data_IF_992931097743
#
_entry.id   IF_992931097743
#
_cell.length_a   1.000
_cell.length_b   1.000
_cell.length_c   1.000
_cell.angle_alpha   90.00
_cell.angle_beta   90.00
_cell.angle_gamma   90.00
#
_symmetry.space_group_name_H-M   'P 1'
#
loop_
_entity.id
_entity.type
_entity.pdbx_description
1 polymer ?
#
# COMPACT_ATOMS: atom_id res chain seq x y z
N UNK A 1 -5.41 -18.80 38.21
CA UNK A 1 -4.79 -19.36 37.82
C UNK A 1 -4.70 -19.35 36.40
N UNK A 2 -3.49 -18.93 35.73
CA UNK A 2 -3.39 -18.04 34.61
C UNK A 2 -3.35 -18.85 33.71
N UNK A 3 -4.09 -17.88 32.59
CA UNK A 3 -4.32 -18.55 31.35
C UNK A 3 -2.78 -18.89 30.41
N UNK A 4 -2.38 -20.17 30.70
CA UNK A 4 -1.30 -20.12 29.97
C UNK A 4 -1.57 -20.50 28.35
N UNK A 5 -1.27 -19.16 27.63
CA UNK A 5 -0.91 -18.77 26.02
C UNK A 5 -0.17 -19.89 25.79
N UNK A 6 -0.62 -21.03 24.69
CA UNK A 6 -0.30 -22.20 24.22
C UNK A 6 -0.70 -21.95 23.18
N UNK A 7 -0.57 -21.84 22.01
CA UNK A 7 1.37 -22.03 21.28
C UNK A 7 1.51 -21.36 20.00
N UNK A 8 1.81 -20.63 19.71
CA UNK A 8 2.03 -19.78 18.57
C UNK A 8 3.46 -20.49 17.97
N UNK A 9 3.83 -21.71 17.83
CA UNK A 9 4.76 -21.82 17.73
C UNK A 9 4.29 -23.07 16.59
N UNK A 10 3.84 -22.65 15.41
CA UNK A 10 3.68 -23.55 14.11
C UNK A 10 4.67 -23.58 13.06
N UNK A 11 5.91 -23.55 13.46
CA UNK A 11 6.47 -23.58 11.78
C UNK A 11 6.23 -22.17 10.42
N UNK A 12 6.98 -21.22 10.38
CA UNK A 12 7.33 -20.93 9.10
C UNK A 12 8.84 -20.91 9.08
N UNK A 13 9.78 -21.30 8.57
CA UNK A 13 11.29 -21.64 8.10
C UNK A 13 11.49 -20.44 7.67
N UNK A 14 11.36 -19.06 8.79
CA UNK A 14 12.16 -18.02 8.76
C UNK A 14 13.17 -17.69 10.11
N UNK A 15 13.96 -17.01 9.84
CA UNK A 15 15.25 -17.18 11.35
C UNK A 15 14.15 -16.34 12.46
N UNK A 16 14.58 -17.04 13.64
CA UNK A 16 13.43 -16.54 14.61
C UNK A 16 13.56 -15.44 15.02
N UNK A 17 14.71 -14.61 14.69
CA UNK A 17 14.69 -12.95 14.66
C UNK A 17 14.04 -11.94 13.75
N UNK A 18 14.06 -12.92 12.17
CA UNK A 18 13.24 -12.30 11.14
C UNK A 18 11.14 -12.28 11.95
N UNK A 19 11.05 -13.71 12.19
CA UNK A 19 10.04 -13.50 12.89
C UNK A 19 9.58 -13.09 14.08
N UNK A 20 10.23 -12.75 14.52
CA UNK A 20 10.21 -11.63 15.90
C UNK A 20 10.03 -10.29 15.39
N UNK A 21 11.28 -9.82 14.65
CA UNK A 21 10.95 -8.68 14.00
C UNK A 21 9.66 -8.30 13.39
N UNK A 22 8.79 -9.25 12.66
CA UNK A 22 7.83 -8.57 11.81
C UNK A 22 6.90 -8.94 12.92
N UNK A 23 6.36 -9.92 13.91
CA UNK A 23 5.76 -9.85 15.04
C UNK A 23 5.93 -8.57 15.86
N UNK A 24 6.96 -7.98 16.15
CA UNK A 24 6.65 -6.65 16.83
C UNK A 24 6.30 -5.87 16.17
N UNK A 25 6.94 -5.83 14.83
CA UNK A 25 6.39 -4.59 13.38
C UNK A 25 4.78 -4.21 13.73
N UNK A 26 4.01 -4.99 14.00
CA UNK A 26 2.84 -5.27 13.24
C UNK A 26 1.74 -5.15 14.94
N UNK A 27 2.64 -5.27 16.08
CA UNK A 27 1.87 -5.44 17.33
C UNK A 27 0.95 -4.58 17.47
N UNK A 28 1.15 -3.29 17.56
CA UNK A 28 0.32 -2.30 17.85
C UNK A 28 -1.07 -2.42 16.59
N UNK A 29 -0.67 -2.54 15.56
CA UNK A 29 -2.07 -3.02 14.82
C UNK A 29 -2.50 -3.53 14.90
N UNK A 30 -2.22 -5.46 15.45
CA UNK A 30 -2.82 -6.24 15.68
C UNK A 30 -3.78 -5.91 17.03
N UNK A 31 -3.00 -5.81 18.25
CA UNK A 31 -4.22 -4.86 19.37
C UNK A 31 -4.80 -4.32 19.46
N UNK A 32 -5.12 -3.68 18.11
CA UNK A 32 -6.18 -2.62 18.32
C UNK A 32 -6.93 -3.30 16.76
N UNK A 33 -6.72 -3.65 15.92
CA UNK A 33 -7.78 -4.64 15.12
C UNK A 33 -8.57 -5.58 15.89
N UNK A 34 -7.85 -6.21 17.14
CA UNK A 34 -8.83 -6.71 17.82
C UNK A 34 -9.38 -6.69 19.05
N UNK A 35 -8.87 -5.30 19.61
CA UNK A 35 -9.81 -4.39 20.42
C UNK A 35 -11.02 -3.86 20.09
N UNK A 36 -11.02 -3.83 18.31
CA UNK A 36 -11.93 -3.30 17.86
C UNK A 36 -13.11 -4.13 16.92
N UNK A 37 -12.46 -5.29 16.92
CA UNK A 37 -13.62 -6.40 15.77
C UNK A 37 -13.09 -7.65 16.30
N UNK A 38 -12.68 -7.62 17.27
CA UNK A 38 -12.42 -9.44 18.50
C UNK A 38 -12.09 -10.43 17.83
N UNK A 39 -12.98 -11.30 17.87
CA UNK A 39 -12.82 -12.72 17.49
C UNK A 39 -12.68 -13.06 16.05
N UNK A 40 -13.64 -11.99 15.25
CA UNK A 40 -13.04 -11.90 13.46
C UNK A 40 -12.09 -11.59 12.75
N UNK A 41 -11.17 -10.66 13.71
CA UNK A 41 -10.21 -10.33 13.55
C UNK A 41 -9.11 -11.15 13.63
N UNK A 42 -9.19 -11.61 14.89
CA UNK A 42 -8.48 -12.61 15.38
C UNK A 42 -8.40 -14.32 14.22
N UNK A 43 -9.90 -14.32 13.85
CA UNK A 43 -9.74 -15.47 13.28
C UNK A 43 -8.90 -15.38 11.74
N UNK A 44 -8.91 -13.80 11.26
CA UNK A 44 -8.44 -13.53 10.17
C UNK A 44 -6.39 -13.33 10.22
N UNK A 45 -6.83 -12.85 11.01
CA UNK A 45 -4.68 -12.39 11.32
C UNK A 45 -3.87 -13.94 12.05
N UNK A 46 -4.50 -14.88 12.40
CA UNK A 46 -3.86 -15.69 12.92
C UNK A 46 -4.28 -17.06 12.55
N UNK A 47 -5.35 -17.27 11.41
CA UNK A 47 -5.45 -18.38 11.18
C UNK A 47 -5.87 -18.75 9.79
N UNK A 48 -6.91 -17.65 8.77
CA UNK A 48 -7.34 -17.74 7.91
C UNK A 48 -5.79 -17.18 7.14
N UNK A 49 -5.31 -16.25 7.31
CA UNK A 49 -4.06 -15.44 6.29
C UNK A 49 -2.81 -15.64 7.33
N UNK A 50 -2.58 -15.98 8.48
CA UNK A 50 -1.76 -16.49 9.19
C UNK A 50 -0.21 -15.71 8.94
N UNK A 51 0.95 -16.57 8.16
CA UNK A 51 1.67 -16.13 7.71
C UNK A 51 1.92 -14.46 7.20
N UNK A 52 0.76 -13.91 6.53
CA UNK A 52 0.59 -12.71 6.21
C UNK A 52 -0.12 -11.80 7.16
N UNK A 53 -0.11 -12.28 8.05
CA UNK A 53 -1.27 -11.96 9.69
C UNK A 53 -0.72 -10.51 10.66
N UNK A 54 0.06 -9.92 9.96
CA UNK A 54 0.89 -8.44 9.89
C UNK A 54 0.12 -7.79 9.15
N UNK A 55 0.14 -7.87 7.81
CA UNK A 55 -0.52 -6.91 7.22
C UNK A 55 -2.10 -7.37 6.90
N UNK A 56 -2.58 -8.37 7.79
CA UNK A 56 -3.86 -8.43 7.94
C UNK A 56 -4.42 -7.28 8.76
N UNK A 57 -3.85 -7.62 9.87
CA UNK A 57 -3.89 -6.47 10.93
C UNK A 57 -3.69 -5.02 10.59
N UNK A 58 -2.95 -4.58 9.72
CA UNK A 58 -2.72 -3.25 9.48
C UNK A 58 -4.37 -3.48 8.40
N UNK A 59 -4.58 -3.71 7.57
CA UNK A 59 -5.54 -3.62 7.05
C UNK A 59 -6.81 -3.19 7.73
N UNK A 60 -6.98 -4.17 8.61
CA UNK A 60 -8.01 -3.76 9.23
C UNK A 60 -7.84 -2.99 10.56
N UNK A 61 -6.82 -2.83 11.14
CA UNK A 61 -6.42 -1.01 11.95
C UNK A 61 -6.64 0.42 10.68
N UNK A 62 -6.25 -0.19 9.67
CA UNK A 62 -6.50 1.10 9.00
C UNK A 62 -7.61 1.45 8.17
N UNK A 63 -8.13 0.39 7.57
CA UNK A 63 -9.43 0.37 6.60
C UNK A 63 -10.54 -0.02 7.56
N UNK A 64 -10.41 -0.69 8.63
CA UNK A 64 -11.89 -0.83 9.73
C UNK A 64 -12.67 -1.70 8.64
N UNK A 65 -13.76 -1.74 8.86
CA UNK A 65 -15.32 -2.11 8.27
C UNK A 65 -14.96 -2.49 7.10
N UNK A 66 -14.14 -1.67 6.11
CA UNK A 66 -13.99 -2.12 4.85
C UNK A 66 -13.17 -3.21 4.71
N UNK A 67 -11.51 -3.37 5.48
CA UNK A 67 -10.57 -3.98 5.34
C UNK A 67 -11.49 -4.86 5.80
N UNK A 68 -11.97 -5.04 7.38
CA UNK A 68 -12.35 -6.47 7.27
C UNK A 68 -13.28 -7.10 5.87
N UNK A 69 -14.26 -6.62 5.74
CA UNK A 69 -15.41 -7.32 4.29
C UNK A 69 -14.54 -7.61 3.14
N UNK A 70 -12.96 -6.75 2.90
CA UNK A 70 -12.71 -7.50 1.78
C UNK A 70 -11.79 -8.49 2.22
N UNK A 71 -11.07 -8.61 3.55
CA UNK A 71 -10.65 -9.76 3.79
C UNK A 71 -11.35 -11.47 3.84
N UNK A 72 -12.72 -10.80 4.13
CA UNK A 72 -13.49 -11.68 4.54
C UNK A 72 -14.00 -12.48 2.98
N UNK A 73 -13.78 -11.90 1.98
CA UNK A 73 -14.14 -11.87 0.38
C UNK A 73 -12.61 -12.75 0.05
N UNK A 74 -11.77 -11.98 0.23
CA UNK A 74 -10.59 -12.74 -0.46
C UNK A 74 -10.07 -13.94 0.04
N UNK A 75 -9.58 -14.98 -0.73
CA UNK A 75 -9.08 -16.02 -0.45
C UNK A 75 -7.44 -16.05 -0.09
N UNK A 76 -6.47 -15.40 -0.94
CA UNK A 76 -4.93 -14.74 -0.64
C UNK A 76 -4.83 -12.98 -0.88
N UNK A 77 -3.93 -12.57 0.52
CA UNK A 77 -3.83 -11.65 0.31
C UNK A 77 -3.57 -10.51 -0.78
N UNK A 78 -3.37 -11.17 -1.91
CA UNK A 78 -3.21 -10.77 -3.14
C UNK A 78 -4.54 -9.99 -3.53
N UNK A 79 -5.47 -11.02 -3.41
CA UNK A 79 -6.99 -10.46 -3.61
C UNK A 79 -7.60 -9.68 -2.83
N UNK A 80 -6.83 -9.20 -1.92
CA UNK A 80 -7.49 -8.13 -1.09
C UNK A 80 -7.38 -6.91 -1.33
N UNK A 81 -5.95 -6.79 -2.25
CA UNK A 81 -6.06 -5.19 -3.34
C UNK A 81 -6.80 -4.98 -4.02
N UNK A 82 -6.90 -6.22 -4.80
CA UNK A 82 -8.31 -5.77 -5.75
C UNK A 82 -9.55 -5.93 -4.58
N UNK A 83 -9.69 -6.02 -3.85
CA UNK A 83 -10.98 -5.50 -3.19
C UNK A 83 -11.15 -4.29 -2.60
N UNK A 84 -9.95 -3.72 -2.14
CA UNK A 84 -9.81 -2.72 -1.27
C UNK A 84 -9.76 -1.12 -2.42
N UNK A 85 -8.95 -1.72 -3.56
CA UNK A 85 -9.43 -0.54 -4.74
C UNK A 85 -10.56 -0.90 -5.63
N UNK A 86 -11.38 -1.18 -4.97
CA UNK A 86 -12.81 -1.49 -6.09
C UNK A 86 -13.84 0.04 -5.94
N UNK A 87 -13.72 0.56 -6.92
CA UNK A 87 -14.57 1.41 -7.32
C UNK A 87 -13.67 2.45 -6.07
N UNK A 88 -12.66 2.66 -6.13
CA UNK A 88 -11.72 3.92 -5.81
C UNK A 88 -11.21 4.90 -7.07
N UNK A 89 -11.14 6.18 -6.40
CA UNK A 89 -10.04 6.76 -7.23
C UNK A 89 -8.14 6.74 -6.33
N UNK A 90 -7.85 6.64 -7.52
CA UNK A 90 -6.28 5.96 -7.05
C UNK A 90 -5.48 7.52 -7.29
N UNK A 91 -4.27 7.94 -6.48
CA UNK A 91 -3.15 8.22 -6.85
C UNK A 91 -1.70 8.27 -6.72
N UNK A 92 -1.58 8.76 -8.04
CA UNK A 92 0.48 8.54 -8.07
C UNK A 92 0.94 10.41 -7.64
N UNK A 93 2.07 10.28 -7.18
CA UNK A 93 2.97 11.92 -6.88
C UNK A 93 3.94 11.13 -8.06
N UNK A 94 4.42 12.12 -8.72
CA UNK A 94 5.34 12.44 -9.60
C UNK A 94 6.30 13.53 -9.94
N UNK A 95 7.59 13.33 -9.62
CA UNK A 95 8.45 14.42 -9.89
C UNK A 95 8.53 15.35 -11.22
N UNK A 96 8.68 16.60 -11.04
CA UNK A 96 8.88 17.52 -11.96
C UNK A 96 10.08 17.13 -13.08
N UNK A 97 10.84 16.59 -12.57
CA UNK A 97 12.07 15.63 -13.21
C UNK A 97 11.91 14.38 -14.50
N UNK A 98 10.72 13.87 -14.29
CA UNK A 98 10.42 12.83 -14.45
C UNK A 98 10.35 12.02 -16.16
N UNK A 99 11.25 11.55 -16.39
CA UNK A 99 11.36 11.07 -17.89
C UNK A 99 9.92 10.89 -19.08
N UNK A 100 9.44 10.57 -18.05
CA UNK A 100 8.08 10.45 -18.67
C UNK A 100 7.22 11.37 -18.98
N UNK A 101 7.04 13.05 -18.13
CA UNK A 101 6.55 13.78 -18.00
C UNK A 101 5.59 14.02 -18.81
N UNK A 102 6.56 14.42 -20.00
CA UNK A 102 5.77 15.57 -21.38
C UNK A 102 5.07 14.47 -22.11
N UNK A 103 5.15 13.72 -21.74
CA UNK A 103 4.53 12.07 -23.00
C UNK A 103 3.67 12.36 -22.19
N UNK A 104 3.15 12.40 -20.92
CA UNK A 104 2.12 11.70 -19.66
C UNK A 104 1.28 13.04 -20.07
N UNK A 105 1.65 14.24 -20.11
CA UNK A 105 0.94 15.21 -20.15
C UNK A 105 -0.31 15.51 -21.61
N UNK A 106 1.13 14.49 -22.19
CA UNK A 106 0.04 14.89 -23.69
C UNK A 106 -1.11 13.87 -23.68
N UNK A 107 -0.68 12.28 -23.39
CA UNK A 107 -1.05 11.20 -23.46
C UNK A 107 -2.42 10.86 -22.56
N UNK A 108 -2.14 11.45 -21.68
CA UNK A 108 -2.64 10.65 -20.16
C UNK A 108 -2.50 9.59 -19.64
N UNK A 109 -1.01 9.01 -19.89
CA UNK A 109 -0.86 7.48 -20.04
C UNK A 109 0.29 7.44 -19.30
N UNK A 110 0.77 7.16 -18.16
CA UNK A 110 1.66 6.00 -17.33
C UNK A 110 2.05 4.85 -17.72
N UNK A 111 2.94 4.69 -18.81
CA UNK A 111 2.99 3.38 -19.91
C UNK A 111 3.58 2.02 -18.68
N UNK A 112 3.18 0.92 -19.10
CA UNK A 112 3.38 -0.18 -18.91
C UNK A 112 4.89 -0.03 -18.37
N UNK A 113 5.13 -0.88 -17.15
CA UNK A 113 6.54 -1.38 -16.16
C UNK A 113 6.88 -2.60 -17.39
N UNK A 114 8.26 -2.58 -17.82
CA UNK A 114 8.62 -3.83 -18.77
C UNK A 114 9.50 -4.30 -17.55
N UNK A 115 10.01 -5.70 -17.32
CA UNK A 115 10.77 -6.40 -16.73
C UNK A 115 10.28 -6.43 -14.96
N UNK A 116 11.64 -5.94 -14.35
CA UNK A 116 11.42 -5.28 -12.82
C UNK A 116 10.41 -4.34 -12.45
N UNK A 117 10.28 -3.50 -14.01
CA UNK A 117 9.70 -1.68 -13.42
C UNK A 117 8.42 -2.60 -12.60
N UNK A 118 7.94 -1.39 -11.69
CA UNK A 118 6.85 -1.12 -10.86
C UNK A 118 6.43 0.14 -10.89
N UNK A 119 5.03 0.27 -10.76
CA UNK A 119 4.51 1.45 -10.40
C UNK A 119 3.68 1.36 -9.42
N UNK A 120 4.22 2.43 -8.37
CA UNK A 120 3.40 2.40 -7.20
C UNK A 120 2.22 3.47 -7.11
N UNK A 121 0.93 3.07 -6.46
CA UNK A 121 0.09 4.05 -6.47
C UNK A 121 -0.71 4.00 -5.03
N UNK A 122 -1.24 4.92 -4.77
CA UNK A 122 -2.02 4.79 -3.36
C UNK A 122 -3.32 5.25 -3.50
N UNK A 123 -4.08 5.28 -2.36
CA UNK A 123 -5.54 5.32 -2.27
C UNK A 123 -5.80 6.81 -1.84
N UNK A 124 -4.51 7.51 -1.03
CA UNK A 124 -4.56 8.69 -0.29
C UNK A 124 -4.46 9.78 -1.44
N UNK A 125 -5.28 10.52 -1.32
CA UNK A 125 -5.21 12.16 -2.01
C UNK A 125 -4.23 12.78 -1.07
N UNK A 126 -3.42 13.16 -1.52
CA UNK A 126 -2.39 13.94 -0.58
C UNK A 126 -2.43 15.32 -1.70
N UNK A 127 -2.42 16.80 -1.59
CA UNK A 127 -2.53 17.44 -1.80
C UNK A 127 -1.12 18.74 -1.54
N UNK A 128 -0.01 18.20 -0.44
CA UNK A 128 0.55 18.57 -0.76
C UNK A 128 2.30 17.90 -0.87
N UNK A 129 2.95 18.68 -1.95
CA UNK A 129 3.95 17.64 -2.23
C UNK A 129 4.98 17.25 -0.91
N UNK A 130 5.05 18.48 0.14
CA UNK A 130 6.14 17.65 1.27
C UNK A 130 5.17 16.83 1.65
N UNK A 131 4.02 16.85 2.54
CA UNK A 131 3.40 15.32 3.13
C UNK A 131 3.59 14.18 2.16
N UNK A 132 3.53 14.84 0.85
CA UNK A 132 3.31 13.61 -0.38
C UNK A 132 4.69 12.81 0.28
N UNK A 133 5.77 13.68 -0.03
CA UNK A 133 7.45 13.10 0.66
C UNK A 133 7.76 12.35 1.65
N UNK A 134 7.14 13.08 2.66
CA UNK A 134 6.98 12.18 4.31
C UNK A 134 6.48 11.00 4.16
N UNK A 135 4.97 10.93 4.09
CA UNK A 135 4.18 9.83 3.99
C UNK A 135 4.06 8.91 3.22
N UNK A 136 4.65 9.31 2.03
CA UNK A 136 4.87 8.03 0.61
C UNK A 136 6.41 7.56 1.09
N UNK A 137 7.53 8.04 1.99
CA UNK A 137 8.63 8.05 2.32
C UNK A 137 9.72 8.01 0.52
N UNK A 138 9.01 9.09 0.03
CA UNK A 138 9.76 9.57 -1.53
C UNK A 138 11.25 10.07 -1.15
N UNK A 139 12.11 9.71 -2.33
CA UNK A 139 13.47 10.18 -1.60
C UNK A 139 13.53 12.10 -2.30
N UNK A 140 13.20 12.65 -1.61
CA UNK A 140 13.34 14.45 -1.79
C UNK A 140 14.63 14.37 -2.33
N UNK A 141 15.70 13.95 -2.81
CA UNK A 141 16.81 14.33 -4.03
C UNK A 141 16.66 13.72 -5.41
N UNK A 142 15.37 13.24 -5.07
CA UNK A 142 15.48 12.69 -7.10
C UNK A 142 14.15 13.39 -7.65
N UNK A 143 12.78 13.44 -6.45
CA UNK A 143 11.71 14.16 -6.55
C UNK A 143 11.21 15.14 -5.83
N UNK A 144 10.03 16.18 -6.26
CA UNK A 144 9.26 17.18 -5.60
C UNK A 144 8.20 16.38 -5.43
N UNK A 145 7.94 15.71 -6.02
CA UNK A 145 6.45 15.06 -5.88
C UNK A 145 5.38 15.79 -6.82
N UNK A 146 5.58 17.12 -6.83
CA UNK A 146 4.84 18.39 -7.58
C UNK A 146 3.77 17.94 -8.37
N UNK A 147 3.47 16.97 -8.90
CA UNK A 147 2.71 16.37 -10.15
C UNK A 147 2.03 14.89 -9.33
N UNK A 148 0.45 15.49 -9.22
CA UNK A 148 -0.46 14.15 -8.57
C UNK A 148 -1.41 13.79 -9.95
N UNK A 149 -0.61 12.78 -10.42
CA UNK A 149 -2.00 11.60 -11.19
C UNK A 149 -3.28 11.49 -10.32
N UNK A 150 -4.54 11.59 -11.17
CA UNK A 150 -5.46 10.61 -10.32
C UNK A 150 -6.57 10.18 -11.54
N UNK A 151 -6.68 9.05 -11.38
CA UNK A 151 -7.16 7.66 -12.00
C UNK A 151 -8.17 6.39 -11.43
N UNK A 152 -9.03 6.06 -11.94
CA UNK A 152 -9.73 4.90 -11.99
C UNK A 152 -9.32 3.99 -11.68
N UNK A 153 -9.64 3.43 -9.97
CA UNK A 153 -8.52 2.12 -10.22
C UNK A 153 -8.79 0.88 -10.62
N UNK A 154 -10.47 0.91 -10.70
CA UNK A 154 -10.94 -0.13 -11.38
C UNK A 154 -10.69 -0.93 -12.43
N UNK A 155 -9.76 0.04 -13.37
CA UNK A 155 -8.82 -0.40 -14.60
C UNK A 155 -7.49 -1.28 -13.97
N UNK A 156 -7.14 -0.92 -12.74
CA UNK A 156 -5.90 -2.03 -12.22
C UNK A 156 -6.65 -3.73 -11.37
N UNK A 157 -7.60 -3.73 -11.25
CA UNK A 157 -8.44 -4.99 -10.82
C UNK A 157 -7.80 -6.51 -11.36
N UNK A 158 -7.58 -7.42 -10.87
CA UNK A 158 -6.54 -8.69 -11.17
C UNK A 158 -4.85 -7.83 -11.52
N UNK A 159 -4.68 -7.03 -11.86
CA UNK A 159 -3.56 -6.47 -11.99
C UNK A 159 -2.87 -5.68 -11.07
N UNK A 160 -3.09 -5.72 -10.31
CA UNK A 160 -2.42 -4.59 -8.77
C UNK A 160 -2.41 -5.98 -7.74
N UNK A 161 -1.51 -6.13 -6.27
CA UNK A 161 -1.04 -6.44 -5.33
C UNK A 161 -0.27 -5.28 -4.21
N UNK A 162 -0.31 -5.45 -2.66
CA UNK A 162 0.34 -4.86 -2.53
C UNK A 162 1.78 -5.14 -2.07
N UNK A 163 1.96 -4.25 -2.04
CA UNK A 163 4.17 -4.44 -2.48
C UNK A 163 4.72 -5.41 -1.12
N UNK A 164 5.42 -6.06 -1.18
CA UNK A 164 6.08 -6.35 -0.05
C UNK A 164 7.27 -5.34 0.52
N UNK A 165 7.85 -5.21 1.82
CA UNK A 165 8.60 -4.04 1.75
C UNK A 165 9.93 -4.07 1.32
N UNK A 166 10.63 -2.95 1.54
CA UNK A 166 12.06 -2.50 0.83
C UNK A 166 12.47 -2.33 -0.79
N UNK A 167 11.29 -2.05 -1.39
CA UNK A 167 11.27 -1.99 -2.84
C UNK A 167 10.88 -3.48 -3.21
N UNK A 168 10.05 -4.13 -2.60
CA UNK A 168 9.26 -5.62 -2.91
C UNK A 168 10.25 -6.60 -2.66
N UNK A 169 11.33 -6.21 -1.79
CA UNK A 169 12.79 -7.41 -1.58
C UNK A 169 12.47 -8.34 0.02
N UNK A 170 11.24 -7.49 1.08
CA UNK A 170 11.35 -8.22 2.11
C UNK A 170 10.71 -9.50 2.28
N UNK A 171 10.05 -10.06 3.16
CA UNK A 171 9.22 -11.25 3.55
C UNK A 171 8.07 -10.68 3.98
N UNK A 172 7.72 -9.88 4.17
CA UNK A 172 6.83 -9.78 4.67
C UNK A 172 5.97 -7.94 3.77
N UNK A 173 4.70 -7.95 3.77
CA UNK A 173 3.71 -6.93 2.96
C UNK A 173 3.93 -5.56 3.68
N UNK A 174 4.08 -4.26 2.81
CA UNK A 174 4.16 -3.51 3.26
C UNK A 174 2.52 -2.67 2.95
N UNK A 175 1.63 -2.76 3.67
CA UNK A 175 0.38 -2.34 2.84
C UNK A 175 0.21 -0.65 3.62
N UNK A 176 1.13 -0.07 4.64
CA UNK A 176 1.60 1.46 4.60
C UNK A 176 3.12 1.52 4.34
N UNK A 177 3.49 2.35 3.48
CA UNK A 177 4.53 2.69 3.96
C UNK A 177 5.32 3.24 5.08
N UNK A 178 6.84 2.56 5.86
CA UNK A 178 7.21 2.17 6.80
C UNK A 178 8.93 2.53 6.40
N UNK A 179 9.31 1.48 5.27
CA UNK A 179 10.61 1.25 5.04
C UNK A 179 11.50 1.60 4.93
N UNK A 180 11.15 3.26 4.43
CA UNK A 180 12.17 3.98 4.76
C UNK A 180 11.93 5.22 5.26
N UNK A 181 12.02 5.02 6.66
CA UNK A 181 12.24 5.79 7.65
C UNK A 181 12.87 7.53 7.91
N UNK A 182 14.45 6.92 7.37
CA UNK A 182 14.90 8.50 6.71
C UNK A 182 14.53 9.36 5.32
N UNK A 183 13.62 8.95 4.90
CA UNK A 183 12.99 10.07 3.53
C UNK A 183 11.26 10.56 3.86
N UNK A 184 11.12 10.02 5.20
CA UNK A 184 9.62 10.90 5.59
C UNK A 184 9.11 9.31 7.01
N UNK A 185 7.78 9.89 7.71
CA UNK A 185 7.28 9.45 8.45
C UNK A 185 6.75 8.32 7.77
N UNK A 186 6.29 7.92 6.80
CA UNK A 186 5.31 7.09 6.05
C UNK A 186 3.79 7.33 6.63
N UNK A 187 3.16 5.96 6.60
CA UNK A 187 1.37 5.93 6.58
C UNK A 187 0.65 6.20 5.71
N UNK A 188 1.55 6.26 4.29
CA UNK A 188 0.38 6.10 3.13
C UNK A 188 0.29 4.74 2.30
N UNK A 189 -1.14 4.70 2.07
CA UNK A 189 -1.49 3.12 1.31
C UNK A 189 -0.40 3.07 0.11
N UNK A 190 0.09 1.78 0.08
CA UNK A 190 0.88 1.31 -1.62
C UNK A 190 0.14 0.05 -1.69
N UNK A 191 0.27 0.39 -3.14
CA UNK A 191 -0.42 -0.29 -4.66
C UNK A 191 0.55 -0.13 -5.12
N UNK A 192 0.93 -1.53 -6.20
CA UNK A 192 1.83 -1.76 -7.32
C UNK A 192 1.07 -2.20 -8.25
N UNK A 193 1.63 -2.16 -9.51
CA UNK A 193 1.02 -2.62 -10.63
C UNK A 193 2.22 -2.68 -11.53
N UNK A 194 2.27 -2.79 -12.89
CA UNK A 194 2.86 -2.96 -13.79
C UNK A 194 2.15 -2.62 -14.87
N UNK A 195 1.10 -3.05 -14.99
CA UNK A 195 -0.16 -2.36 -16.09
C UNK A 195 0.40 -0.86 -16.54
N UNK A 196 -0.12 -0.47 -18.09
CA UNK A 196 -0.30 0.83 -18.30
C UNK A 196 -1.74 1.52 -17.21
N UNK A 197 -1.23 2.80 -16.77
CA UNK A 197 -2.69 3.75 -16.55
C UNK A 197 -3.07 4.91 -16.64
N UNK A 198 -4.66 4.60 -17.39
CA UNK A 198 -4.92 6.06 -17.94
C UNK A 198 -5.53 6.80 -17.18
N UNK A 199 -5.29 8.03 -17.04
CA UNK A 199 -5.36 8.92 -15.94
C UNK A 199 -6.84 9.50 -16.33
N UNK A 200 -7.64 10.32 -15.12
CA UNK A 200 -8.53 11.36 -15.45
C UNK A 200 -8.11 12.37 -15.08
N UNK A 201 -7.00 12.74 -14.56
CA UNK A 201 -6.93 13.76 -14.19
C UNK A 201 -5.30 14.44 -13.89
N UNK A 202 -4.17 15.30 -14.30
CA UNK A 202 -2.86 15.55 -13.80
C UNK A 202 -2.61 16.75 -13.32
N UNK A 203 -2.43 16.89 -12.13
CA UNK A 203 -2.38 18.13 -11.24
C UNK A 203 -1.24 18.35 -10.92
N UNK A 204 -0.59 19.72 -11.07
CA UNK A 204 0.44 20.65 -10.92
C UNK A 204 0.10 21.02 -9.36
N UNK A 205 0.39 20.50 -8.36
CA UNK A 205 0.16 21.13 -6.46
C UNK A 205 1.08 22.06 -6.48
N UNK A 206 2.14 22.64 -6.91
CA UNK A 206 2.57 24.45 -6.60
C UNK A 206 1.71 25.34 -7.64
N UNK A 207 1.77 24.83 -8.67
CA UNK A 207 0.74 26.31 -9.82
C UNK A 207 -0.43 26.25 -9.85
N UNK A 208 -1.60 24.63 -8.83
CA UNK A 208 -2.93 24.78 -9.87
C UNK A 208 -3.36 24.19 -10.82
N UNK A 209 -2.19 23.90 -12.00
CA UNK A 209 -2.70 23.48 -13.48
C UNK A 209 -3.24 22.24 -13.12
N UNK A 210 -3.92 22.06 -14.24
CA UNK A 210 -5.20 20.69 -13.90
C UNK A 210 -5.20 20.62 -15.45
N UNK A 211 -4.95 19.38 -15.93
CA UNK A 211 -4.84 18.40 -17.01
C UNK A 211 -5.69 17.93 -16.87
N UNK A 212 -6.79 17.31 -17.96
CA UNK A 212 -7.95 16.76 -17.94
C UNK A 212 -7.74 15.87 -19.16
N UNK A 213 -7.59 14.42 -18.83
CA UNK A 213 -8.25 13.62 -19.74
C UNK A 213 -9.12 12.84 -19.99
N UNK A 214 -9.80 12.59 -21.13
CA UNK A 214 -10.98 11.52 -21.75
C UNK A 214 -11.01 10.47 -21.77
#
# INVERSE_FOLDING_TARGET
>A
GEKVVLSLEKEINLSDETTLYINNLFKGARERAIAKFGKEAEELIYFKFNKDGGAVAEIIDHYGAEGLKALKKANKIDDVANELIKGKIAYRHIGSNANYLEQLKSSGIIPEQIGQGQTYFSLDKIDDPLIAIDKMQLNAKYTDAVWRAEFDANQLINKTHIPKAKWNNAEYMEVLTRSYPNFGKGGATQFITQSQIKLKRLINLKTGEIINFK
#
